data_IF_040103391034
#
_entry.id   IF_040103391034
#
_cell.length_a   1.000
_cell.length_b   1.000
_cell.length_c   1.000
_cell.angle_alpha   90.00
_cell.angle_beta   90.00
_cell.angle_gamma   90.00
#
_symmetry.space_group_name_H-M   'P 1'
#
loop_
_entity.id
_entity.type
_entity.pdbx_description
1 polymer ?
#
# COMPACT_ATOMS: atom_id res chain seq x y z
N UNK A 1 -55.45 14.00 1.91
CA UNK A 1 -54.72 12.47 2.78
C UNK A 1 -54.15 11.52 1.62
N UNK A 2 -53.92 10.90 0.78
CA UNK A 2 -53.69 9.91 0.34
C UNK A 2 -51.73 10.45 -0.74
N UNK A 3 -52.42 11.76 -1.13
CA UNK A 3 -51.08 11.96 -1.64
C UNK A 3 -50.08 12.57 -0.92
N UNK A 4 -50.89 12.99 0.15
CA UNK A 4 -49.76 13.43 1.88
C UNK A 4 -48.75 12.19 2.36
N UNK A 5 -49.26 11.24 2.39
CA UNK A 5 -48.68 9.86 3.06
C UNK A 5 -47.90 9.26 1.63
N UNK A 6 -48.37 9.48 -0.01
CA UNK A 6 -47.02 9.14 -0.60
C UNK A 6 -45.87 9.92 -0.86
N UNK A 7 -46.18 11.28 -0.77
CA UNK A 7 -45.27 12.35 -0.29
C UNK A 7 -44.53 11.57 0.94
N UNK A 8 -44.81 11.47 1.64
CA UNK A 8 -44.52 10.92 3.44
C UNK A 8 -43.24 9.92 2.90
N UNK A 9 -44.20 9.05 2.74
CA UNK A 9 -43.23 7.65 2.20
C UNK A 9 -42.29 7.53 1.02
N UNK A 10 -42.26 8.32 0.10
CA UNK A 10 -41.31 8.73 -0.82
C UNK A 10 -39.82 10.03 -0.34
N UNK A 11 -40.67 10.41 0.50
CA UNK A 11 -39.07 11.51 1.53
C UNK A 11 -38.63 10.34 2.44
N UNK A 12 -39.17 9.46 3.30
CA UNK A 12 -38.72 8.74 3.93
C UNK A 12 -37.47 7.67 3.31
N UNK A 13 -38.61 7.10 1.94
CA UNK A 13 -37.22 6.22 1.21
C UNK A 13 -35.87 6.74 0.15
N UNK A 14 -35.93 8.07 0.31
CA UNK A 14 -35.41 9.20 -0.07
C UNK A 14 -34.22 9.18 1.31
N UNK A 15 -34.87 9.79 2.17
CA UNK A 15 -33.43 10.11 3.52
C UNK A 15 -33.07 8.36 3.47
N UNK A 16 -33.44 7.33 3.36
CA UNK A 16 -32.92 6.14 3.85
C UNK A 16 -31.75 5.56 2.87
N UNK A 17 -31.82 6.00 1.80
CA UNK A 17 -31.08 6.03 0.20
C UNK A 17 -30.49 6.89 0.70
N UNK A 18 -30.28 7.78 1.19
CA UNK A 18 -29.02 8.78 0.74
C UNK A 18 -28.32 8.20 2.25
N UNK A 19 -28.81 8.25 3.35
CA UNK A 19 -28.19 7.82 4.60
C UNK A 19 -27.09 6.52 4.81
N UNK A 20 -28.00 5.60 3.66
CA UNK A 20 -26.99 4.25 3.90
C UNK A 20 -26.29 4.80 2.67
N UNK A 21 -26.00 5.62 1.45
CA UNK A 21 -24.73 6.60 0.69
C UNK A 21 -24.09 6.88 1.34
N UNK A 22 -24.26 7.45 2.39
CA UNK A 22 -23.32 8.16 2.93
C UNK A 22 -22.38 7.13 4.16
N UNK A 23 -23.29 6.26 4.45
CA UNK A 23 -22.38 5.16 5.26
C UNK A 23 -21.69 4.36 5.30
N UNK A 24 -21.92 3.64 3.59
CA UNK A 24 -21.27 3.33 2.54
C UNK A 24 -19.79 3.92 2.26
N UNK A 25 -19.97 5.08 1.75
CA UNK A 25 -18.98 6.10 1.71
C UNK A 25 -17.68 6.30 2.58
N UNK A 26 -18.28 6.23 4.03
CA UNK A 26 -17.52 6.55 4.76
C UNK A 26 -16.73 5.16 5.29
N UNK A 27 -17.44 4.13 5.31
CA UNK A 27 -16.88 2.98 5.54
C UNK A 27 -15.54 2.90 4.70
N UNK A 28 -15.77 3.27 3.30
CA UNK A 28 -14.71 3.04 2.24
C UNK A 28 -13.38 3.98 2.49
N UNK A 29 -13.50 5.14 2.59
CA UNK A 29 -12.83 6.29 3.11
C UNK A 29 -11.91 5.90 4.18
N UNK A 30 -12.67 5.52 5.66
CA UNK A 30 -12.07 4.98 6.51
C UNK A 30 -11.18 3.75 6.30
N UNK A 31 -11.56 2.83 5.56
CA UNK A 31 -10.96 1.61 5.00
C UNK A 31 -9.46 2.47 3.67
N UNK A 32 -9.87 3.57 3.63
CA UNK A 32 -8.53 3.55 2.72
C UNK A 32 -7.38 4.63 3.47
N UNK A 33 -8.10 5.23 4.46
CA UNK A 33 -7.15 6.00 5.43
C UNK A 33 -6.51 4.81 6.40
N UNK A 34 -7.34 4.07 6.34
CA UNK A 34 -6.35 2.46 7.35
C UNK A 34 -5.19 1.80 6.55
N UNK A 35 -5.75 1.60 5.12
CA UNK A 35 -4.63 1.26 4.02
C UNK A 35 -3.89 2.41 3.53
N UNK A 36 -3.89 3.07 3.84
CA UNK A 36 -3.25 4.06 3.59
C UNK A 36 -1.82 4.66 4.70
N UNK A 37 -2.32 4.32 5.94
CA UNK A 37 -1.45 4.21 7.02
C UNK A 37 -0.57 3.20 6.88
N UNK A 38 -0.94 1.92 7.05
CA UNK A 38 -0.20 0.88 6.93
C UNK A 38 1.26 0.78 5.97
N UNK A 39 0.52 1.01 4.80
CA UNK A 39 1.42 1.65 4.11
C UNK A 39 2.36 2.73 3.80
N UNK A 40 2.34 3.51 4.41
CA UNK A 40 2.82 4.39 5.07
C UNK A 40 4.42 3.91 6.21
N UNK A 41 3.56 3.27 7.60
CA UNK A 41 4.34 2.70 8.33
C UNK A 41 5.07 1.98 7.42
N UNK A 42 4.72 0.34 7.01
CA UNK A 42 5.26 -0.19 5.50
C UNK A 42 6.90 0.48 5.38
N UNK A 43 6.67 1.36 4.60
CA UNK A 43 7.60 2.11 3.76
C UNK A 43 8.52 2.91 4.33
N UNK A 44 8.24 3.29 5.71
CA UNK A 44 9.09 4.39 6.88
C UNK A 44 10.20 2.98 7.48
N UNK A 45 9.17 2.03 7.37
CA UNK A 45 10.35 0.72 7.82
C UNK A 45 11.43 0.32 7.05
N UNK A 46 11.06 0.17 5.86
CA UNK A 46 12.17 -0.24 5.05
C UNK A 46 12.66 0.70 4.59
N UNK A 47 12.57 2.12 4.76
CA UNK A 47 13.61 3.20 4.31
C UNK A 47 14.59 3.49 5.79
N UNK A 48 14.11 3.03 6.77
CA UNK A 48 15.10 3.62 7.96
C UNK A 48 16.18 2.32 7.43
N UNK A 49 15.49 0.94 7.16
CA UNK A 49 16.31 -0.33 7.09
C UNK A 49 17.28 -0.09 6.28
N UNK A 50 17.09 0.25 4.93
CA UNK A 50 17.63 0.70 3.82
C UNK A 50 18.87 2.09 4.20
N UNK A 51 18.37 2.86 4.73
CA UNK A 51 19.59 3.98 5.45
C UNK A 51 20.29 3.19 6.29
N UNK A 52 20.33 2.41 7.19
CA UNK A 52 21.37 1.65 8.16
C UNK A 52 22.20 0.73 6.78
N UNK A 53 21.76 0.38 6.05
CA UNK A 53 22.90 -0.31 4.88
C UNK A 53 23.51 0.35 4.60
N UNK A 54 22.69 1.66 4.22
CA UNK A 54 23.68 2.67 3.39
C UNK A 54 25.02 3.23 4.01
N UNK A 55 24.78 3.29 5.62
CA UNK A 55 25.91 3.96 6.26
C UNK A 55 26.82 2.15 6.38
N UNK A 56 26.58 1.45 5.88
CA UNK A 56 27.52 -0.07 6.06
C UNK A 56 28.31 -0.22 4.94
N UNK A 57 28.47 1.35 4.07
CA UNK A 57 29.14 1.20 3.12
C UNK A 57 29.86 0.46 1.73
N UNK A 58 28.89 -1.24 1.97
CA UNK A 58 29.36 -2.13 1.33
C UNK A 58 28.16 -2.14 0.32
N UNK A 59 27.42 -0.98 -0.08
CA UNK A 59 26.46 -1.63 -0.77
C UNK A 59 26.70 -1.16 -2.46
N UNK A 60 26.40 -1.41 -3.49
CA UNK A 60 26.51 -0.89 -5.25
C UNK A 60 25.47 0.24 -5.47
N UNK A 61 26.60 0.88 -6.19
CA UNK A 61 25.79 2.41 -6.50
C UNK A 61 24.28 2.63 -7.16
N UNK A 62 24.23 1.59 -7.86
CA UNK A 62 23.54 0.64 -8.79
C UNK A 62 22.36 0.13 -7.56
N UNK A 63 22.39 -0.58 -7.15
CA UNK A 63 21.46 -1.12 -5.97
C UNK A 63 21.06 -0.08 -5.17
N UNK A 64 21.40 0.73 -4.83
CA UNK A 64 21.04 2.50 -3.83
C UNK A 64 20.27 3.15 -4.88
N UNK A 65 20.30 3.32 -5.83
CA UNK A 65 19.48 4.07 -6.90
C UNK A 65 18.10 3.17 -7.36
N UNK A 66 18.31 2.00 -7.89
CA UNK A 66 17.22 1.70 -8.15
C UNK A 66 16.14 1.21 -6.71
N UNK A 67 17.02 0.81 -5.67
CA UNK A 67 15.83 1.22 -4.66
C UNK A 67 15.09 2.44 -4.19
N UNK A 68 16.16 3.59 -4.25
CA UNK A 68 15.51 5.15 -4.46
C UNK A 68 14.26 5.09 -5.36
N UNK A 69 14.70 4.56 -6.59
CA UNK A 69 13.35 4.64 -7.48
C UNK A 69 12.49 3.98 -6.99
N UNK A 70 12.31 2.98 -6.57
CA UNK A 70 11.37 2.23 -5.85
C UNK A 70 10.37 3.35 -4.57
N UNK A 71 11.41 3.47 -3.79
CA UNK A 71 10.84 4.34 -2.93
C UNK A 71 10.22 5.47 -3.60
N UNK A 72 10.78 5.89 -4.65
CA UNK A 72 10.12 7.22 -4.73
C UNK A 72 8.61 7.10 -5.62
N UNK A 73 8.87 5.89 -6.23
CA UNK A 73 7.43 5.32 -6.89
C UNK A 73 6.44 4.88 -5.89
N UNK A 74 7.02 4.33 -4.58
CA UNK A 74 5.88 4.39 -3.46
C UNK A 74 5.14 5.26 -2.94
N UNK A 75 5.90 6.48 -2.88
CA UNK A 75 5.65 7.69 -2.54
C UNK A 75 4.80 8.57 -3.50
N UNK A 76 5.25 8.56 -4.58
CA UNK A 76 3.97 9.14 -6.09
C UNK A 76 2.85 8.39 -5.66
N UNK A 77 2.96 7.17 -5.60
CA UNK A 77 1.56 6.79 -5.70
C UNK A 77 0.84 6.10 -4.25
N UNK A 78 1.45 7.01 -3.25
CA UNK A 78 0.92 6.68 -1.78
C UNK A 78 -0.56 7.06 -1.52
N UNK A 79 -0.80 7.62 -2.47
CA UNK A 79 -2.19 8.00 -2.52
C UNK A 79 -3.57 6.66 -2.67
N UNK A 80 -4.41 6.33 -1.99
CA UNK A 80 -5.57 5.45 -2.26
C UNK A 80 -6.86 6.17 -2.51
N UNK A 81 -6.88 6.22 -3.90
CA UNK A 81 -8.15 6.40 -4.96
C UNK A 81 -9.68 5.92 -3.92
N UNK A 82 -10.04 6.30 -3.02
CA UNK A 82 -11.05 6.01 -2.13
C UNK A 82 -12.68 5.78 -3.48
N UNK A 83 -12.66 5.77 -4.27
CA UNK A 83 -14.12 5.02 -5.17
C UNK A 83 -15.02 3.97 -4.38
N UNK A 84 -14.23 3.37 -4.50
CA UNK A 84 -14.23 1.81 -4.39
C UNK A 84 -14.02 0.59 -2.86
N UNK A 85 -14.97 0.24 -2.45
CA UNK A 85 -14.01 -0.70 -1.66
C UNK A 85 -13.05 -1.96 -2.93
N UNK A 86 -13.35 -2.16 -3.55
CA UNK A 86 -12.45 -3.03 -4.91
C UNK A 86 -11.34 -2.16 -4.90
N UNK A 87 -11.41 -0.81 -5.43
CA UNK A 87 -10.24 -0.06 -5.40
C UNK A 87 -9.12 0.00 -3.98
N UNK A 88 -9.73 0.34 -3.23
CA UNK A 88 -8.71 0.30 -1.88
C UNK A 88 -7.97 -0.78 -1.66
N UNK A 89 -8.83 -2.59 -2.15
CA UNK A 89 -7.88 -3.74 -1.78
C UNK A 89 -6.50 -3.89 -3.15
N UNK A 90 -7.50 -2.94 -4.35
CA UNK A 90 -6.52 -3.26 -5.56
C UNK A 90 -5.09 -2.47 -5.31
N UNK A 91 -5.32 -1.54 -4.49
CA UNK A 91 -4.08 -0.53 -3.68
C UNK A 91 -3.53 -0.88 -2.74
N UNK A 92 -4.20 -1.34 -1.95
CA UNK A 92 -3.47 -2.56 -1.06
C UNK A 92 -2.82 -3.78 -1.66
N UNK A 93 -3.08 -4.29 -2.73
CA UNK A 93 -2.24 -5.49 -2.95
C UNK A 93 -1.40 -5.01 -3.88
N UNK A 94 -1.48 -4.12 -4.48
CA UNK A 94 0.02 -3.13 -5.53
C UNK A 94 0.74 -2.57 -4.75
N UNK A 95 0.39 -2.01 -3.67
CA UNK A 95 1.12 -1.52 -2.57
C UNK A 95 2.36 -2.11 -1.78
N UNK A 96 1.56 -3.82 -1.55
CA UNK A 96 2.19 -4.79 -0.49
C UNK A 96 3.32 -5.33 -1.39
N UNK A 97 2.74 -5.74 -2.53
CA UNK A 97 3.64 -6.49 -3.68
C UNK A 97 5.02 -5.41 -3.89
N UNK A 98 4.65 -4.18 -4.01
CA UNK A 98 5.93 -3.90 -4.38
C UNK A 98 6.96 -3.61 -3.07
N UNK A 99 6.71 -3.91 -2.06
CA UNK A 99 7.01 -3.59 -0.68
C UNK A 99 7.62 -4.67 -0.75
N UNK A 100 6.66 -6.08 -0.69
CA UNK A 100 7.44 -7.06 -0.45
C UNK A 100 8.73 -7.50 -1.66
N UNK A 101 8.44 -6.51 -3.21
CA UNK A 101 10.15 -6.43 -3.78
C UNK A 101 10.90 -5.33 -3.16
N UNK A 102 10.79 -4.57 -2.65
CA UNK A 102 11.87 -4.17 -1.93
C UNK A 102 12.38 -4.53 -1.09
N UNK A 103 11.75 -5.11 -0.07
CA UNK A 103 11.68 -6.18 1.25
C UNK A 103 13.08 -7.16 1.04
N UNK A 104 12.60 -8.28 -0.25
CA UNK A 104 13.18 -9.26 -0.25
C UNK A 104 14.78 -8.72 -1.17
N UNK A 105 15.30 -7.49 -1.79
CA UNK A 105 16.37 -6.82 -2.17
C UNK A 105 17.20 -6.17 -0.94
N UNK A 106 16.62 -5.69 -0.12
CA UNK A 106 16.78 -5.30 0.84
C UNK A 106 17.96 -6.61 1.88
N UNK A 107 17.23 -7.54 2.16
CA UNK A 107 16.95 -8.44 2.95
C UNK A 107 18.97 -9.75 2.12
N UNK A 108 18.21 -9.17 0.89
CA UNK A 108 19.55 -9.56 0.04
C UNK A 108 20.91 -9.16 0.30
N UNK A 109 20.56 -7.45 0.53
CA UNK A 109 21.95 -6.57 0.40
C UNK A 109 22.81 -6.96 1.99
N UNK A 110 21.48 -7.38 2.79
CA UNK A 110 21.74 -7.50 4.48
C UNK A 110 22.55 -9.19 4.63
N UNK A 111 22.64 -10.03 3.86
CA UNK A 111 22.81 -11.17 3.53
C UNK A 111 25.08 -11.17 3.41
N UNK A 112 25.52 -11.57 4.56
CA UNK A 112 26.79 -11.24 4.24
C UNK A 112 27.18 -12.28 3.17
N UNK A 113 28.53 -12.02 1.91
CA UNK A 113 28.79 -11.54 1.04
C UNK A 113 28.93 -13.62 0.69
N UNK A 114 29.38 -14.72 1.85
CA UNK A 114 29.73 -16.13 1.67
C UNK A 114 28.37 -16.58 1.77
N UNK A 115 27.09 -16.12 1.68
CA UNK A 115 25.97 -16.89 1.56
C UNK A 115 25.08 -16.65 0.07
N UNK A 116 25.79 -15.53 -0.25
CA UNK A 116 25.49 -15.28 -1.90
C UNK A 116 26.06 -15.72 -2.79
N UNK A 117 27.20 -16.65 -2.64
CA UNK A 117 28.16 -17.17 -3.40
C UNK A 117 27.67 -18.42 -3.63
N UNK A 118 27.05 -19.13 -2.48
CA UNK A 118 26.45 -20.43 -2.62
C UNK A 118 24.92 -20.47 -2.92
N UNK A 119 24.35 -19.45 -3.13
CA UNK A 119 22.83 -19.68 -3.80
C UNK A 119 23.10 -19.17 -5.30
N UNK A 120 23.97 -18.73 -5.71
CA UNK A 120 23.76 -18.80 -6.87
C UNK A 120 24.67 -19.78 -7.94
N UNK A 121 25.66 -20.27 -6.85
CA UNK A 121 26.02 -22.23 -7.36
C UNK A 121 25.18 -23.29 -6.92
N UNK A 122 23.99 -22.97 -6.03
CA UNK A 122 23.11 -23.94 -5.99
C UNK A 122 22.28 -23.79 -6.83
N UNK A 123 22.13 -22.53 -7.65
CA UNK A 123 20.81 -22.90 -8.58
C UNK A 123 21.90 -22.82 -9.88
N UNK A 124 22.75 -23.34 -10.14
CA UNK A 124 23.75 -23.23 -11.23
C UNK A 124 23.93 -25.11 -11.30
N UNK A 125 23.29 -25.83 -10.54
CA UNK A 125 23.84 -27.06 -10.29
C UNK A 125 22.65 -27.83 -10.66
#
# INVERSE_FOLDING_TARGET
>A
MGIFILLLLGFVAFAIYRYRKYQTQREIEEMAADAQAYISSETVELLQRFKKLLEQENVAEQDKQHIQQKFKYINENLFCQSYSEASVREYLSHAEQKLALIRIKLDRLDMPQDQQSNQEFEQLK
#
